data_IF_022982693890
#
_entry.id   IF_022982693890
#
_cell.length_a   1.000
_cell.length_b   1.000
_cell.length_c   1.000
_cell.angle_alpha   90.00
_cell.angle_beta   90.00
_cell.angle_gamma   90.00
#
_symmetry.space_group_name_H-M   'P 1'
#
loop_
_entity.id
_entity.type
_entity.pdbx_description
1 polymer ?
#
# COMPACT_ATOMS: atom_id res chain seq x y z
N UNK A 1 12.36 -7.15 2.51
CA UNK A 1 11.71 -6.09 2.59
C UNK A 1 11.20 -5.88 4.13
N UNK A 2 11.96 -4.98 4.67
CA UNK A 2 12.10 -4.47 6.37
C UNK A 2 11.07 -3.65 6.58
N UNK A 3 9.95 -3.29 5.19
CA UNK A 3 9.30 -1.75 5.53
C UNK A 3 7.82 -1.97 6.85
N UNK A 4 8.00 -1.38 8.02
CA UNK A 4 6.99 -1.67 8.95
C UNK A 4 5.74 -0.42 8.54
N UNK A 5 4.93 -0.54 9.37
CA UNK A 5 3.39 0.64 9.56
C UNK A 5 4.12 1.75 9.33
N UNK A 6 4.82 2.39 10.23
CA UNK A 6 5.46 3.75 10.18
C UNK A 6 6.07 4.37 9.08
N UNK A 7 5.78 3.34 7.92
CA UNK A 7 6.80 3.35 6.41
C UNK A 7 5.72 3.96 5.53
N UNK A 8 4.49 4.13 6.12
CA UNK A 8 3.29 4.28 4.78
C UNK A 8 2.78 5.74 4.54
N UNK A 9 3.12 6.25 3.73
CA UNK A 9 2.51 7.62 3.22
C UNK A 9 1.44 7.33 2.52
N UNK A 10 1.02 9.00 2.28
CA UNK A 10 -0.21 9.45 1.47
C UNK A 10 0.75 10.14 0.04
N UNK A 11 0.40 9.69 -1.00
CA UNK A 11 1.07 10.25 -1.84
C UNK A 11 0.22 10.10 -3.20
N UNK A 12 0.13 11.08 -4.14
CA UNK A 12 -0.36 11.75 -5.33
C UNK A 12 0.41 10.91 -6.52
N UNK A 13 1.34 10.87 -6.10
CA UNK A 13 2.81 10.57 -7.66
C UNK A 13 2.56 9.29 -8.55
N UNK A 14 1.87 8.66 -7.77
CA UNK A 14 2.05 7.36 -8.75
C UNK A 14 0.25 7.37 -9.58
N UNK A 15 -0.57 7.58 -9.30
CA UNK A 15 -1.85 7.80 -10.54
C UNK A 15 -2.80 9.36 -10.44
N UNK A 16 -1.85 10.71 -9.74
CA UNK A 16 -2.88 11.83 -9.70
C UNK A 16 -3.73 12.34 -8.63
N UNK A 17 -4.08 10.83 -7.89
CA UNK A 17 -5.19 10.93 -6.84
C UNK A 17 -4.39 10.44 -5.51
N UNK A 18 -4.82 11.09 -4.18
CA UNK A 18 -4.22 10.49 -3.16
C UNK A 18 -4.40 9.23 -2.30
N UNK A 19 -3.33 8.48 -2.52
CA UNK A 19 -3.39 7.34 -1.94
C UNK A 19 -2.54 6.98 -0.86
N UNK A 20 -2.72 5.55 -0.42
CA UNK A 20 -1.58 5.18 0.76
C UNK A 20 -0.91 3.81 0.50
N UNK A 21 0.65 4.02 0.33
CA UNK A 21 1.36 3.00 0.14
C UNK A 21 2.45 3.59 0.90
N UNK A 22 3.35 2.34 1.00
CA UNK A 22 4.88 2.26 1.38
C UNK A 22 5.49 3.11 1.05
N UNK A 23 6.06 4.22 1.93
CA UNK A 23 7.43 5.25 0.96
C UNK A 23 8.52 4.12 0.83
N UNK A 24 9.39 4.84 -0.31
CA UNK A 24 9.98 4.26 -1.29
C UNK A 24 10.59 5.59 -1.82
N UNK A 25 12.07 5.25 -2.42
CA UNK A 25 12.79 5.95 -3.14
C UNK A 25 12.03 6.94 -4.07
N UNK A 26 11.66 6.57 -5.06
CA UNK A 26 11.12 7.38 -5.67
C UNK A 26 9.38 8.57 -5.05
N UNK A 27 9.14 8.15 -3.76
CA UNK A 27 8.36 9.17 -3.18
C UNK A 27 9.32 9.78 -2.63
N UNK A 28 10.23 9.34 -1.87
CA UNK A 28 11.75 10.59 -1.01
C UNK A 28 11.74 11.63 -2.20
N UNK A 29 12.82 11.36 -3.56
CA UNK A 29 13.30 11.68 -4.17
C UNK A 29 12.40 12.98 -4.60
N UNK A 30 11.09 12.45 -5.18
CA UNK A 30 10.01 13.47 -6.07
C UNK A 30 8.96 14.41 -4.76
N UNK A 31 9.40 14.19 -3.64
CA UNK A 31 8.34 14.78 -2.22
C UNK A 31 8.86 16.07 -2.41
N UNK A 32 9.95 16.38 -2.74
CA UNK A 32 10.57 17.99 -2.77
C UNK A 32 10.56 18.60 -4.37
N UNK A 33 10.12 17.93 -5.66
CA UNK A 33 10.06 18.94 -6.58
C UNK A 33 8.53 19.41 -7.00
N UNK A 34 8.59 20.90 -7.59
CA UNK A 34 7.89 22.07 -7.43
C UNK A 34 6.56 20.85 -8.58
N UNK A 35 5.47 21.19 -7.94
CA UNK A 35 4.33 21.10 -8.58
C UNK A 35 3.23 19.89 -8.37
N UNK A 36 2.18 19.77 -8.26
CA UNK A 36 1.66 18.51 -8.79
C UNK A 36 1.70 17.68 -9.36
N UNK A 37 1.51 16.53 -9.35
CA UNK A 37 1.27 15.40 -10.09
C UNK A 37 0.43 15.83 -11.18
N UNK A 38 0.09 15.06 -12.51
CA UNK A 38 -0.63 15.21 -13.37
C UNK A 38 -2.00 14.70 -12.93
N UNK A 39 -2.96 15.37 -12.89
CA UNK A 39 -4.63 14.72 -12.68
C UNK A 39 -4.64 13.45 -12.90
N UNK A 40 -5.27 12.90 -12.50
CA UNK A 40 -6.21 11.66 -12.04
C UNK A 40 -6.46 11.56 -14.01
N UNK A 41 -6.80 10.31 -14.28
CA UNK A 41 -5.84 9.21 -14.78
C UNK A 41 -4.18 9.80 -15.24
N UNK A 42 -4.36 10.41 -16.28
CA UNK A 42 -3.30 11.04 -16.41
C UNK A 42 -1.51 10.41 -16.13
N UNK A 43 -1.58 10.88 -15.23
CA UNK A 43 -0.39 10.49 -14.07
C UNK A 43 0.15 9.08 -13.83
N UNK A 44 -0.98 8.16 -13.86
CA UNK A 44 -1.06 7.14 -14.42
C UNK A 44 -0.56 6.31 -15.48
N UNK A 45 -0.81 6.82 -16.41
CA UNK A 45 -0.51 6.80 -17.55
C UNK A 45 1.07 6.96 -18.19
N UNK A 46 1.40 8.20 -16.66
CA UNK A 46 3.08 8.84 -17.05
C UNK A 46 3.56 7.75 -16.51
N UNK A 47 3.24 7.20 -15.39
CA UNK A 47 3.72 6.58 -14.73
C UNK A 47 3.58 4.90 -14.83
N UNK A 48 3.02 4.11 -15.89
CA UNK A 48 3.16 2.78 -16.56
C UNK A 48 4.51 2.63 -16.93
N UNK A 49 5.38 3.85 -17.69
CA UNK A 49 6.76 3.47 -18.11
C UNK A 49 7.38 3.22 -17.23
N UNK A 50 7.44 4.08 -16.49
CA UNK A 50 8.48 3.82 -14.90
C UNK A 50 7.98 2.42 -14.74
N UNK A 51 6.95 2.21 -14.14
CA UNK A 51 6.52 0.85 -13.69
C UNK A 51 6.81 -0.27 -14.42
N UNK A 52 6.79 -0.30 -15.83
CA UNK A 52 6.96 -1.49 -16.23
C UNK A 52 8.34 -1.69 -16.53
N UNK A 53 9.46 -0.52 -16.56
CA UNK A 53 11.04 -0.96 -16.51
C UNK A 53 11.20 -1.00 -14.90
N UNK A 54 10.69 -0.39 -13.88
CA UNK A 54 10.85 -1.05 -12.69
C UNK A 54 10.80 -2.62 -12.74
N UNK A 55 9.85 -2.69 -13.01
CA UNK A 55 9.52 -4.31 -12.89
C UNK A 55 10.41 -5.32 -13.61
N UNK A 56 10.28 -4.90 -14.52
CA UNK A 56 11.68 -5.79 -15.69
C UNK A 56 13.14 -5.96 -14.70
N UNK A 57 13.38 -4.78 -14.25
CA UNK A 57 14.83 -4.60 -13.31
C UNK A 57 14.39 -5.06 -11.78
N UNK A 58 13.16 -5.51 -11.42
CA UNK A 58 13.34 -5.85 -10.03
C UNK A 58 13.46 -4.61 -8.66
N UNK A 59 12.79 -3.44 -9.43
CA UNK A 59 12.81 -2.35 -8.68
C UNK A 59 12.26 -1.85 -8.21
N UNK A 60 11.74 -2.20 -6.74
CA UNK A 60 10.26 -2.07 -6.15
C UNK A 60 10.30 -0.68 -5.72
N UNK A 61 11.92 -0.18 -5.16
CA UNK A 61 11.96 1.22 -5.10
C UNK A 61 11.54 2.10 -5.66
N UNK A 62 10.97 1.88 -7.05
CA UNK A 62 9.90 2.68 -8.02
C UNK A 62 8.82 2.39 -8.38
N UNK A 63 8.27 1.24 -7.59
CA UNK A 63 6.75 1.03 -8.35
C UNK A 63 5.63 1.48 -6.88
N UNK A 64 4.66 1.69 -6.98
CA UNK A 64 3.28 2.26 -6.35
C UNK A 64 3.16 0.51 -5.53
N UNK A 65 3.77 0.71 -3.66
CA UNK A 65 3.40 -0.47 -2.98
C UNK A 65 2.04 -0.56 -2.17
N UNK A 66 0.92 -0.55 -2.69
CA UNK A 66 0.01 0.23 -1.95
C UNK A 66 -0.27 -0.67 -0.47
N UNK A 67 -0.55 -0.08 0.59
CA UNK A 67 -0.46 -0.73 1.61
C UNK A 67 -1.12 0.07 2.72
N UNK A 68 -2.58 -0.53 3.83
CA UNK A 68 -2.84 0.03 5.01
C UNK A 68 -1.77 0.38 6.06
N UNK A 69 -1.91 0.87 7.11
CA UNK A 69 -1.22 1.26 7.66
C UNK A 69 -0.92 0.10 8.98
N UNK A 70 -1.68 -1.38 8.47
CA UNK A 70 -1.78 -2.49 9.71
C UNK A 70 -0.82 -3.49 8.93
N UNK A 71 0.18 -3.16 8.22
CA UNK A 71 0.89 -4.06 7.66
C UNK A 71 2.32 -5.15 8.29
N UNK A 72 1.94 -4.85 9.60
CA UNK A 72 2.55 -5.83 10.61
C UNK A 72 1.71 -6.53 11.35
N UNK A 73 0.40 -6.94 11.25
CA UNK A 73 -0.97 -7.71 10.82
C UNK A 73 -1.26 -8.78 10.04
N UNK A 74 -0.04 -8.55 8.57
CA UNK A 74 -0.28 -9.20 7.72
C UNK A 74 0.64 -10.63 8.19
N UNK A 75 -0.68 -11.87 7.93
CA UNK A 75 -0.90 -13.48 7.70
C UNK A 75 -0.93 -13.79 6.24
N UNK A 76 0.54 -14.56 6.14
CA UNK A 76 0.37 -15.55 4.73
C UNK A 76 -0.93 -16.51 5.04
N UNK A 77 -2.00 -16.34 4.71
CA UNK A 77 -2.75 -17.48 4.31
C UNK A 77 -3.79 -17.39 2.54
N UNK A 78 -3.92 -18.31 2.33
CA UNK A 78 -5.66 -18.59 1.27
C UNK A 78 -6.38 -17.79 1.85
N UNK A 79 -6.95 -16.93 0.70
CA UNK A 79 -7.72 -16.72 0.54
C UNK A 79 -9.18 -16.72 1.65
N UNK A 80 -9.64 -17.87 1.22
CA UNK A 80 -10.66 -19.04 2.40
C UNK A 80 -10.24 -19.03 3.47
N UNK A 81 -8.16 -19.20 3.76
CA UNK A 81 -8.33 -19.53 5.64
C UNK A 81 -8.18 -18.29 6.43
N UNK A 82 -8.06 -17.21 5.51
CA UNK A 82 -8.10 -16.17 5.86
C UNK A 82 -9.61 -15.29 6.06
N UNK A 83 -10.41 -15.45 5.33
CA UNK A 83 -12.12 -15.08 5.84
C UNK A 83 -12.26 -16.59 6.90
N UNK A 84 -12.64 -17.30 7.23
CA UNK A 84 -12.84 -18.97 7.71
C UNK A 84 -11.92 -17.88 9.60
N UNK A 85 -10.97 -17.24 9.10
CA UNK A 85 -10.25 -17.17 10.60
C UNK A 85 -10.73 -15.55 11.24
N UNK A 86 -10.79 -14.81 10.25
CA UNK A 86 -11.50 -13.46 10.34
C UNK A 86 -12.67 -13.76 10.81
N UNK A 87 -13.85 -14.73 10.68
CA UNK A 87 -15.40 -14.75 11.38
C UNK A 87 -14.92 -15.29 12.41
N UNK A 88 -14.22 -16.25 12.70
CA UNK A 88 -13.76 -16.77 13.83
C UNK A 88 -13.54 -16.43 14.88
N UNK A 89 -12.16 -15.32 14.79
CA UNK A 89 -11.62 -14.26 15.63
C UNK A 89 -12.92 -13.39 15.92
N UNK A 90 -13.84 -12.93 14.89
CA UNK A 90 -14.85 -12.02 15.67
C UNK A 90 -15.77 -12.19 16.42
N UNK A 91 -16.20 -13.45 16.30
CA UNK A 91 -17.19 -14.18 16.94
C UNK A 91 -16.93 -14.15 18.33
N UNK A 92 -15.56 -14.77 18.29
CA UNK A 92 -14.75 -14.77 19.41
C UNK A 92 -14.94 -13.29 20.33
N UNK A 93 -14.61 -12.46 19.60
CA UNK A 93 -14.84 -11.03 20.22
C UNK A 93 -16.09 -10.60 20.66
N UNK A 94 -17.28 -10.58 19.86
CA UNK A 94 -18.52 -10.23 20.30
C UNK A 94 -19.07 -11.31 21.08
N UNK A 95 -19.03 -12.56 21.56
CA UNK A 95 -18.76 -13.16 22.49
C UNK A 95 -18.37 -12.61 23.97
N UNK A 96 -16.89 -12.10 23.84
CA UNK A 96 -16.17 -11.13 25.46
C UNK A 96 -17.26 -10.53 25.39
N UNK A 97 -17.71 -9.64 24.55
CA UNK A 97 -18.07 -8.15 24.88
C UNK A 97 -19.50 -8.51 25.27
N UNK A 98 -20.64 -9.60 24.87
CA UNK A 98 -22.29 -9.92 25.24
C UNK A 98 -21.86 -10.64 26.94
N UNK A 99 -20.62 -11.24 27.23
CA UNK A 99 -20.64 -11.52 28.48
C UNK A 99 -19.75 -10.47 29.73
N UNK A 100 -19.30 -9.42 29.39
CA UNK A 100 -18.85 -8.43 30.15
C UNK A 100 -20.39 -7.09 30.32
#
# INVERSE_FOLDING_TARGET
LGAGEHDTVLTRLFSGRLARGLANRLIEELRAEEGPPAPYPAQGWIMQHIRKAALAQGRADLIAMWAGQSTRLLRHRTAAALLAALVAETDAVLGRLHHA
#
